data_IF_277942527474
#
_entry.id   IF_277942527474
#
_cell.length_a   1.000
_cell.length_b   1.000
_cell.length_c   1.000
_cell.angle_alpha   90.00
_cell.angle_beta   90.00
_cell.angle_gamma   90.00
#
_symmetry.space_group_name_H-M   'P 1'
#
loop_
_entity.id
_entity.type
_entity.pdbx_description
1 polymer ?
#
# COMPACT_ATOMS: atom_id res chain seq x y z
N UNK A 1 39.53 -56.46 22.48
CA UNK A 1 39.01 -57.13 21.17
C UNK A 1 39.48 -56.50 20.04
N UNK A 2 40.77 -56.73 19.39
CA UNK A 2 41.25 -56.26 18.14
C UNK A 2 40.14 -56.04 16.73
N UNK A 3 40.04 -54.73 16.10
CA UNK A 3 39.23 -54.67 14.65
C UNK A 3 40.25 -53.90 13.93
N UNK A 4 41.02 -55.15 13.21
CA UNK A 4 41.63 -54.70 12.20
C UNK A 4 41.31 -54.14 11.31
N UNK A 5 41.55 -53.00 10.82
CA UNK A 5 41.11 -52.05 9.29
C UNK A 5 42.57 -52.31 8.43
N UNK A 6 42.36 -53.10 7.75
CA UNK A 6 43.42 -53.40 6.41
C UNK A 6 43.33 -52.17 5.35
N UNK A 7 44.44 -51.33 5.65
CA UNK A 7 45.03 -50.62 4.30
C UNK A 7 45.73 -51.65 3.78
N UNK A 8 44.95 -51.84 2.71
CA UNK A 8 45.69 -52.31 1.51
C UNK A 8 46.47 -51.25 0.69
N UNK A 9 47.84 -51.56 1.09
CA UNK A 9 48.93 -50.78 0.34
C UNK A 9 48.47 -51.53 -1.53
N UNK A 10 48.31 -50.28 -2.11
CA UNK A 10 48.80 -50.37 -3.59
C UNK A 10 49.91 -51.18 -3.98
N UNK A 11 49.73 -52.53 -4.39
CA UNK A 11 50.89 -53.14 -5.09
C UNK A 11 52.14 -52.66 -5.44
N UNK A 12 52.98 -52.66 -5.57
CA UNK A 12 54.37 -52.13 -6.63
C UNK A 12 53.82 -52.55 -7.76
N UNK A 13 53.61 -53.38 -7.94
CA UNK A 13 52.38 -53.64 -9.51
C UNK A 13 51.89 -52.20 -10.19
N UNK A 14 50.25 -51.96 -9.46
CA UNK A 14 49.72 -51.00 -10.02
C UNK A 14 50.50 -49.58 -10.02
N UNK A 15 51.47 -49.26 -9.85
CA UNK A 15 52.29 -48.36 -9.62
C UNK A 15 53.43 -48.16 -10.53
N UNK A 16 53.85 -49.57 -10.64
CA UNK A 16 54.68 -50.01 -11.95
C UNK A 16 53.89 -49.85 -13.22
N UNK A 17 52.22 -50.34 -13.46
CA UNK A 17 51.77 -50.34 -14.78
C UNK A 17 51.40 -48.21 -15.15
N UNK A 18 50.89 -48.21 -13.65
CA UNK A 18 50.68 -46.37 -14.22
C UNK A 18 51.62 -45.50 -14.65
N UNK A 19 53.05 -46.13 -14.17
CA UNK A 19 54.28 -45.27 -14.82
C UNK A 19 54.54 -45.92 -16.33
N UNK A 20 54.25 -47.21 -16.61
CA UNK A 20 54.62 -47.43 -18.02
C UNK A 20 53.37 -46.81 -18.92
N UNK A 21 52.03 -47.07 -18.55
CA UNK A 21 50.80 -46.34 -19.15
C UNK A 21 51.66 -44.70 -19.18
N UNK A 22 51.67 -44.23 -18.35
CA UNK A 22 52.50 -42.66 -18.46
C UNK A 22 53.58 -42.72 -19.16
N UNK A 23 54.60 -43.55 -19.68
CA UNK A 23 55.84 -43.38 -20.64
C UNK A 23 55.48 -43.63 -22.08
N UNK A 24 54.49 -45.08 -22.09
CA UNK A 24 53.93 -45.33 -23.51
C UNK A 24 52.91 -43.83 -23.98
N UNK A 25 51.84 -43.28 -23.26
CA UNK A 25 51.08 -42.03 -23.78
C UNK A 25 52.04 -41.38 -23.93
N UNK A 26 53.37 -40.54 -23.36
CA UNK A 26 54.26 -40.12 -23.84
C UNK A 26 54.94 -39.77 -25.25
N UNK A 27 55.48 -41.32 -25.35
CA UNK A 27 55.76 -42.17 -26.77
C UNK A 27 54.78 -41.59 -27.49
N UNK A 28 53.32 -41.87 -26.80
CA UNK A 28 52.58 -41.81 -28.37
C UNK A 28 52.34 -40.31 -28.80
N UNK A 29 51.86 -39.18 -27.68
CA UNK A 29 52.36 -37.80 -27.78
C UNK A 29 53.07 -37.27 -28.29
N UNK A 30 54.48 -37.99 -28.65
CA UNK A 30 55.57 -37.41 -29.05
C UNK A 30 55.46 -37.39 -30.81
N UNK A 31 55.60 -38.75 -30.74
CA UNK A 31 55.21 -39.17 -31.87
C UNK A 31 53.93 -39.29 -33.38
N UNK A 32 52.93 -38.81 -32.01
CA UNK A 32 51.70 -38.01 -32.95
C UNK A 32 51.96 -36.96 -34.19
N UNK A 33 51.40 -37.41 -35.13
CA UNK A 33 51.39 -35.89 -36.44
C UNK A 33 49.89 -36.44 -37.06
N UNK A 34 48.82 -35.33 -36.32
CA UNK A 34 47.43 -35.60 -37.22
C UNK A 34 47.80 -35.12 -38.56
N UNK A 35 48.63 -34.04 -39.06
CA UNK A 35 48.65 -33.10 -40.34
C UNK A 35 49.23 -33.93 -41.39
N UNK A 36 49.63 -35.37 -41.14
CA UNK A 36 50.80 -36.11 -41.63
C UNK A 36 50.13 -36.37 -42.83
N UNK A 37 48.71 -36.65 -42.96
CA UNK A 37 47.98 -36.74 -44.48
C UNK A 37 46.96 -36.28 -44.57
N UNK A 38 46.97 -34.98 -43.98
CA UNK A 38 45.95 -34.04 -44.29
C UNK A 38 45.80 -33.60 -45.35
N UNK A 39 45.13 -33.68 -46.36
CA UNK A 39 44.85 -33.64 -47.77
C UNK A 39 45.68 -32.31 -48.40
N UNK A 40 45.04 -30.93 -47.27
CA UNK A 40 45.21 -29.57 -47.69
C UNK A 40 46.91 -29.02 -47.20
N UNK A 41 47.29 -29.55 -45.95
CA UNK A 41 48.26 -29.27 -44.94
C UNK A 41 49.49 -30.32 -45.37
N UNK A 42 49.36 -31.20 -45.69
CA UNK A 42 50.40 -32.32 -45.84
C UNK A 42 51.16 -31.41 -47.22
N UNK A 43 50.97 -31.64 -48.12
CA UNK A 43 52.13 -31.52 -49.43
C UNK A 43 52.71 -29.85 -49.10
N UNK A 44 52.19 -29.05 -48.29
CA UNK A 44 52.65 -27.77 -48.46
C UNK A 44 53.43 -27.27 -46.64
N UNK A 45 53.77 -28.53 -45.58
CA UNK A 45 54.23 -28.72 -44.14
C UNK A 45 55.16 -29.16 -44.30
N UNK A 46 56.58 -28.62 -43.74
CA UNK A 46 57.82 -29.62 -43.63
C UNK A 46 56.97 -30.38 -42.24
N UNK A 47 57.85 -31.53 -41.88
CA UNK A 47 57.66 -32.47 -41.14
C UNK A 47 57.79 -32.25 -39.36
N UNK A 48 58.32 -31.37 -39.60
CA UNK A 48 58.62 -30.33 -38.24
C UNK A 48 57.46 -29.37 -38.04
N UNK A 49 56.95 -28.70 -39.08
CA UNK A 49 56.00 -28.28 -39.06
C UNK A 49 54.70 -28.53 -38.32
N UNK A 50 54.59 -29.93 -39.48
CA UNK A 50 53.26 -30.83 -38.79
C UNK A 50 53.20 -31.37 -37.56
N UNK A 51 54.57 -30.95 -36.68
CA UNK A 51 54.56 -31.98 -35.62
C UNK A 51 54.31 -30.58 -34.15
N UNK A 52 54.50 -29.53 -35.20
CA UNK A 52 54.33 -28.51 -34.40
C UNK A 52 52.77 -27.88 -34.05
N UNK A 53 51.92 -28.04 -35.45
CA UNK A 53 50.60 -27.50 -35.38
C UNK A 53 49.98 -28.28 -34.82
N UNK A 54 50.21 -30.04 -34.91
CA UNK A 54 49.63 -31.24 -34.12
C UNK A 54 49.69 -30.23 -32.40
N UNK A 55 50.46 -30.43 -32.17
CA UNK A 55 50.59 -29.92 -30.58
C UNK A 55 50.11 -28.77 -30.26
N UNK A 56 50.00 -27.75 -31.18
CA UNK A 56 49.59 -26.62 -30.89
C UNK A 56 48.05 -26.67 -31.03
N UNK A 57 48.01 -27.48 -31.90
CA UNK A 57 46.51 -28.03 -32.35
C UNK A 57 45.25 -28.70 -30.75
N UNK A 58 46.55 -29.46 -30.63
CA UNK A 58 45.79 -30.62 -29.01
C UNK A 58 45.96 -29.16 -27.82
N UNK A 59 46.58 -28.52 -27.90
CA UNK A 59 46.39 -27.08 -26.78
C UNK A 59 45.38 -26.54 -26.99
N UNK A 60 45.24 -25.88 -28.40
CA UNK A 60 44.05 -24.88 -28.86
C UNK A 60 42.96 -25.52 -28.45
N UNK A 61 42.22 -26.95 -29.11
CA UNK A 61 41.39 -27.40 -28.62
C UNK A 61 40.99 -28.41 -26.93
N UNK A 62 41.87 -28.06 -26.62
CA UNK A 62 41.86 -28.69 -24.71
C UNK A 62 41.55 -27.38 -24.26
N UNK A 63 42.36 -26.01 -24.37
CA UNK A 63 41.87 -25.14 -23.93
C UNK A 63 40.28 -24.25 -24.47
N UNK A 64 40.04 -24.81 -25.67
CA UNK A 64 38.20 -24.16 -25.93
C UNK A 64 37.23 -25.23 -25.76
N UNK A 65 37.83 -26.38 -25.02
CA UNK A 65 36.91 -27.56 -24.72
C UNK A 65 36.52 -27.19 -23.18
N UNK A 66 37.56 -26.62 -22.30
CA UNK A 66 37.72 -26.04 -21.40
C UNK A 66 36.85 -24.95 -20.74
N UNK A 67 36.87 -23.92 -21.94
CA UNK A 67 35.95 -23.36 -21.46
C UNK A 67 34.49 -23.40 -21.81
N UNK A 68 34.35 -24.00 -22.81
CA UNK A 68 33.02 -24.32 -23.18
C UNK A 68 32.27 -25.25 -21.76
N UNK A 69 33.03 -26.18 -21.42
CA UNK A 69 32.66 -26.43 -20.17
C UNK A 69 32.81 -25.76 -19.41
N UNK A 70 33.50 -25.12 -18.78
CA UNK A 70 33.50 -23.86 -17.68
C UNK A 70 32.29 -23.29 -17.98
N UNK A 71 32.18 -22.29 -18.75
CA UNK A 71 31.00 -21.47 -19.31
C UNK A 71 29.41 -22.44 -19.77
N UNK A 72 29.69 -23.70 -19.90
CA UNK A 72 28.17 -24.53 -18.95
C UNK A 72 27.97 -24.62 -18.26
N UNK A 73 28.56 -24.78 -17.09
CA UNK A 73 28.73 -25.33 -15.51
C UNK A 73 27.88 -24.05 -15.33
N UNK A 74 28.57 -23.04 -15.84
CA UNK A 74 28.42 -21.31 -14.86
C UNK A 74 26.77 -20.82 -15.25
N UNK A 75 26.51 -21.48 -16.83
CA UNK A 75 25.29 -20.82 -17.34
C UNK A 75 24.19 -21.73 -16.46
N UNK A 76 22.88 -20.58 -16.19
CA UNK A 76 21.49 -20.93 -15.36
C UNK A 76 20.55 -20.70 -16.92
N UNK A 77 19.98 -21.51 -16.51
CA UNK A 77 18.71 -22.04 -17.09
C UNK A 77 17.09 -21.66 -16.85
N UNK A 78 16.22 -21.02 -16.91
CA UNK A 78 15.16 -20.37 -16.89
C UNK A 78 13.92 -21.74 -17.51
N UNK A 79 13.67 -22.50 -16.14
CA UNK A 79 12.22 -23.29 -16.77
C UNK A 79 11.21 -23.04 -15.97
N UNK A 80 10.07 -22.85 -17.20
CA UNK A 80 8.68 -22.38 -16.90
C UNK A 80 8.08 -23.96 -16.91
N UNK A 81 6.97 -23.22 -15.69
CA UNK A 81 5.85 -24.73 -15.34
C UNK A 81 4.35 -24.12 -14.97
N UNK A 82 3.47 -24.28 -15.88
CA UNK A 82 2.17 -24.04 -16.24
C UNK A 82 1.48 -25.33 -15.89
N UNK A 83 0.83 -24.81 -14.17
CA UNK A 83 -0.22 -25.73 -13.94
C UNK A 83 -1.74 -25.39 -14.14
N UNK A 84 -2.50 -26.40 -15.28
CA UNK A 84 -3.95 -26.00 -15.90
C UNK A 84 -5.24 -26.05 -14.12
N UNK A 85 -4.62 -27.13 -13.45
CA UNK A 85 -5.49 -27.28 -12.09
C UNK A 85 -4.80 -26.88 -11.09
N UNK A 86 -4.79 -26.54 -10.21
CA UNK A 86 -4.72 -26.08 -9.10
C UNK A 86 -5.87 -25.66 -8.01
N UNK A 87 -5.33 -26.13 -6.41
CA UNK A 87 -6.31 -25.32 -5.44
C UNK A 87 -5.49 -24.05 -5.26
N UNK A 88 -6.49 -23.56 -4.36
CA UNK A 88 -5.70 -22.55 -3.19
C UNK A 88 -4.50 -22.56 -2.31
N UNK A 89 -4.43 -24.14 -1.85
CA UNK A 89 -3.61 -24.21 -0.84
C UNK A 89 -1.89 -24.20 -1.93
N UNK A 90 -2.61 -24.98 -3.30
CA UNK A 90 -1.17 -25.17 -4.42
C UNK A 90 -0.41 -23.56 -4.50
N UNK A 91 -1.59 -22.61 -4.85
CA UNK A 91 -0.98 -21.51 -4.69
C UNK A 91 -0.39 -20.80 -3.83
N UNK A 92 -1.00 -20.72 -2.61
CA UNK A 92 -0.20 -20.17 -1.07
C UNK A 92 1.13 -20.76 -1.11
N UNK A 93 1.25 -22.08 -1.24
CA UNK A 93 2.44 -22.97 -1.33
C UNK A 93 3.35 -22.31 -2.57
N UNK A 94 3.15 -21.86 -3.38
CA UNK A 94 3.42 -21.52 -4.81
C UNK A 94 4.33 -20.68 -4.71
N UNK A 95 3.46 -19.44 -3.94
CA UNK A 95 3.32 -18.14 -4.42
C UNK A 95 4.86 -17.48 -2.77
N UNK A 96 4.67 -18.82 -1.99
CA UNK A 96 5.94 -18.69 -0.82
C UNK A 96 7.24 -19.19 -1.83
N UNK A 97 6.95 -19.90 -2.35
CA UNK A 97 8.43 -20.30 -3.27
C UNK A 97 9.17 -19.66 -4.23
N UNK A 98 8.12 -18.79 -5.08
CA UNK A 98 8.12 -18.38 -6.22
C UNK A 98 7.77 -17.02 -5.92
N UNK A 99 7.62 -16.40 -5.39
CA UNK A 99 7.16 -14.95 -4.88
C UNK A 99 6.88 -13.42 -6.22
N UNK A 100 8.31 -13.72 -7.07
CA UNK A 100 8.64 -12.89 -8.07
C UNK A 100 8.13 -13.19 -9.24
N UNK A 101 8.29 -14.49 -9.69
CA UNK A 101 8.06 -15.09 -11.10
C UNK A 101 6.85 -15.88 -10.97
N UNK A 102 5.73 -15.63 -9.89
CA UNK A 102 4.67 -16.52 -9.98
C UNK A 102 3.59 -15.50 -10.70
N UNK A 103 2.41 -16.19 -11.99
CA UNK A 103 1.75 -15.30 -12.39
C UNK A 103 0.15 -16.57 -12.29
N UNK A 104 -0.70 -15.85 -12.28
CA UNK A 104 -2.41 -16.05 -11.98
C UNK A 104 -3.18 -15.41 -12.76
N UNK A 105 -3.39 -15.41 -14.07
CA UNK A 105 -4.55 -14.63 -14.80
C UNK A 105 -6.08 -14.72 -14.06
N UNK A 106 -6.83 -13.72 -13.29
CA UNK A 106 -8.02 -13.85 -13.23
C UNK A 106 -8.81 -14.22 -14.37
N UNK A 107 -9.76 -15.25 -14.48
CA UNK A 107 -11.07 -14.72 -15.82
C UNK A 107 -11.66 -13.94 -15.71
N UNK A 108 -12.66 -13.35 -14.79
CA UNK A 108 -13.14 -12.24 -14.10
C UNK A 108 -12.21 -10.93 -13.88
N UNK A 109 -11.85 -9.90 -14.81
CA UNK A 109 -11.05 -8.77 -13.87
C UNK A 109 -11.62 -7.81 -13.44
N UNK A 110 -12.65 -7.58 -13.51
CA UNK A 110 -14.11 -6.99 -12.39
C UNK A 110 -14.43 -7.76 -11.73
N UNK A 111 -14.35 -7.34 -10.44
CA UNK A 111 -15.39 -8.28 -9.49
C UNK A 111 -16.10 -7.44 -8.31
N UNK A 112 -16.69 -6.78 -8.64
CA UNK A 112 -18.25 -6.49 -7.20
C UNK A 112 -17.24 -6.60 -6.07
N UNK A 113 -17.36 -5.76 -5.38
CA UNK A 113 -17.05 -6.23 -3.58
C UNK A 113 -18.10 -6.68 -3.00
N UNK A 114 -19.16 -6.99 -3.19
CA UNK A 114 -20.38 -7.66 -2.62
C UNK A 114 -19.93 -9.44 -2.66
N UNK A 115 -19.23 -9.59 -3.63
CA UNK A 115 -18.95 -11.03 -3.75
C UNK A 115 -17.89 -11.55 -2.69
N UNK A 116 -17.27 -10.30 -1.92
CA UNK A 116 -16.40 -10.90 -1.36
C UNK A 116 -16.03 -9.93 -0.49
N UNK A 117 -16.56 -8.78 -0.29
CA UNK A 117 -16.65 -8.12 1.11
C UNK A 117 -17.80 -7.80 1.76
N UNK A 118 -18.35 -7.74 3.03
CA UNK A 118 -19.57 -7.15 3.34
C UNK A 118 -19.39 -5.98 4.49
N UNK A 119 -20.45 -5.19 4.22
CA UNK A 119 -20.78 -4.37 5.76
C UNK A 119 -21.63 -4.56 6.40
N UNK A 120 -22.07 -4.34 7.61
CA UNK A 120 -22.99 -4.86 8.38
C UNK A 120 -22.87 -3.07 9.56
N UNK A 121 -23.12 -2.20 9.29
CA UNK A 121 -23.38 -1.02 10.30
C UNK A 121 -24.10 -1.07 11.48
N UNK A 122 -23.71 -0.92 12.81
CA UNK A 122 -24.70 -1.05 13.93
C UNK A 122 -24.50 0.43 14.38
N UNK A 123 -26.04 1.48 14.47
CA UNK A 123 -25.88 2.70 14.57
C UNK A 123 -25.91 2.70 16.13
N UNK A 124 -25.77 3.95 16.99
CA UNK A 124 -25.67 4.59 18.03
C UNK A 124 -27.01 4.27 18.50
N UNK A 125 -27.29 3.51 19.90
CA UNK A 125 -28.59 3.62 20.90
C UNK A 125 -30.06 4.69 20.15
N UNK A 126 -29.51 5.97 20.11
CA UNK A 126 -30.02 7.12 19.96
C UNK A 126 -30.82 6.68 18.58
N UNK A 127 -30.40 6.66 17.51
CA UNK A 127 -30.79 7.06 16.27
C UNK A 127 -32.16 5.70 15.55
N UNK A 128 -31.97 4.87 16.67
CA UNK A 128 -33.15 4.11 16.75
C UNK A 128 -34.42 3.86 18.07
N UNK A 129 -33.77 5.02 18.90
CA UNK A 129 -35.10 5.11 20.26
C UNK A 129 -36.22 6.09 19.91
N UNK A 130 -36.74 6.09 21.13
CA UNK A 130 -38.45 6.71 21.13
C UNK A 130 -37.87 8.61 20.88
N UNK A 131 -36.81 8.85 21.49
CA UNK A 131 -36.05 9.88 21.39
C UNK A 131 -36.11 11.01 19.96
N UNK A 132 -35.80 9.90 19.33
CA UNK A 132 -36.16 10.46 17.66
C UNK A 132 -37.74 10.57 17.11
N UNK A 133 -38.15 9.86 17.94
CA UNK A 133 -39.55 9.35 17.52
C UNK A 133 -40.74 10.71 17.34
N UNK A 134 -41.63 10.43 16.55
CA UNK A 134 -42.78 11.63 16.41
C UNK A 134 -43.42 11.83 17.80
N UNK A 135 -43.69 11.00 18.95
CA UNK A 135 -44.62 10.76 20.19
C UNK A 135 -43.20 11.68 21.15
N UNK A 136 -42.15 11.84 21.25
CA UNK A 136 -41.17 12.45 21.97
C UNK A 136 -41.11 13.82 21.81
N UNK A 137 -40.69 13.95 20.00
CA UNK A 137 -40.93 14.83 19.97
C UNK A 137 -42.13 16.26 20.08
N UNK A 138 -42.92 15.33 19.82
CA UNK A 138 -44.72 16.38 20.21
C UNK A 138 -44.61 16.53 21.37
N UNK A 139 -44.71 15.43 22.48
CA UNK A 139 -44.74 15.91 23.87
C UNK A 139 -43.89 17.22 24.39
N UNK A 140 -42.62 17.51 23.81
CA UNK A 140 -41.64 18.73 23.54
C UNK A 140 -41.93 19.82 23.48
N UNK A 141 -42.92 19.81 22.53
CA UNK A 141 -44.01 20.96 22.13
C UNK A 141 -44.39 21.97 22.64
N UNK A 142 -44.37 23.37 23.42
CA UNK A 142 -45.23 24.37 23.63
C UNK A 142 -45.55 25.51 23.01
N UNK A 143 -47.26 25.94 22.83
CA UNK A 143 -47.38 26.65 22.01
C UNK A 143 -47.13 28.35 22.20
N UNK A 144 -47.08 28.81 23.78
CA UNK A 144 -45.87 29.69 24.10
C UNK A 144 -44.57 29.18 24.39
N UNK A 145 -44.13 28.23 23.80
CA UNK A 145 -42.68 28.38 23.86
C UNK A 145 -41.72 29.89 24.08
N UNK A 146 -42.01 30.61 22.85
CA UNK A 146 -41.10 31.78 22.52
C UNK A 146 -41.47 32.80 23.73
N UNK A 147 -42.09 32.38 24.73
CA UNK A 147 -42.71 33.15 26.23
C UNK A 147 -41.53 33.03 27.25
N UNK A 148 -40.85 31.47 26.99
CA UNK A 148 -40.07 31.33 28.30
C UNK A 148 -38.64 31.94 28.02
N UNK A 149 -37.94 31.51 29.00
CA UNK A 149 -36.01 32.32 28.80
C UNK A 149 -35.50 31.67 27.78
N UNK A 150 -34.57 32.41 26.79
CA UNK A 150 -34.07 31.77 26.33
C UNK A 150 -32.91 30.73 26.07
N UNK A 151 -32.41 30.16 27.33
CA UNK A 151 -32.09 29.39 27.82
C UNK A 151 -32.87 28.09 28.66
N UNK A 152 -34.37 28.56 28.45
CA UNK A 152 -35.34 27.59 29.05
C UNK A 152 -35.17 26.33 28.14
N UNK A 153 -34.92 25.33 28.01
CA UNK A 153 -35.19 24.15 27.47
C UNK A 153 -36.88 24.09 26.92
N UNK A 154 -37.59 24.52 27.63
CA UNK A 154 -38.86 24.40 26.90
C UNK A 154 -38.92 25.52 25.59
N UNK A 155 -38.36 26.22 25.26
CA UNK A 155 -38.05 26.82 24.37
C UNK A 155 -37.53 26.57 22.99
N UNK A 156 -37.37 25.62 23.39
CA UNK A 156 -36.34 25.00 21.86
C UNK A 156 -35.78 23.39 22.26
N UNK A 157 -36.40 22.58 22.85
CA UNK A 157 -36.50 21.34 22.96
C UNK A 157 -36.69 20.42 21.84
N UNK A 158 -38.39 20.80 21.47
CA UNK A 158 -38.78 20.34 20.19
C UNK A 158 -38.04 20.03 19.50
N UNK A 159 -37.28 22.00 18.75
CA UNK A 159 -36.42 21.86 17.85
C UNK A 159 -34.86 21.12 17.73
N UNK A 160 -34.61 21.10 19.27
CA UNK A 160 -33.45 20.09 19.37
C UNK A 160 -33.42 18.73 19.24
N UNK A 161 -34.16 17.77 19.80
CA UNK A 161 -34.81 16.83 19.07
C UNK A 161 -35.20 16.75 17.39
N UNK A 162 -35.53 17.30 16.89
CA UNK A 162 -36.14 17.45 14.97
C UNK A 162 -34.64 17.43 14.95
N UNK A 163 -33.66 18.29 15.18
CA UNK A 163 -32.12 18.28 14.88
C UNK A 163 -31.78 17.27 14.88
N UNK A 164 -31.82 16.48 16.44
CA UNK A 164 -30.84 15.09 16.14
C UNK A 164 -31.63 14.35 15.48
N UNK A 165 -32.64 14.02 15.04
CA UNK A 165 -33.85 13.08 14.13
C UNK A 165 -33.46 13.32 13.29
N UNK A 166 -32.67 14.64 12.60
CA UNK A 166 -32.54 14.73 11.01
C UNK A 166 -30.86 14.39 11.07
N UNK A 167 -30.18 14.48 11.66
CA UNK A 167 -28.85 14.04 12.13
C UNK A 167 -28.51 12.66 12.20
N UNK A 168 -29.68 11.86 13.08
CA UNK A 168 -29.80 10.36 12.85
C UNK A 168 -30.56 9.90 11.25
N UNK A 169 -31.29 10.80 10.75
CA UNK A 169 -31.74 10.08 9.45
C UNK A 169 -30.63 10.23 8.45
N UNK A 170 -30.00 11.52 8.13
CA UNK A 170 -28.85 11.45 7.41
C UNK A 170 -27.74 11.10 7.41
N UNK A 171 -27.39 10.37 9.36
CA UNK A 171 -26.18 9.35 8.78
C UNK A 171 -26.75 8.47 8.04
N UNK A 172 -27.87 7.24 8.61
CA UNK A 172 -28.41 6.17 8.22
C UNK A 172 -28.81 6.78 6.72
N UNK A 173 -29.68 7.32 6.00
CA UNK A 173 -29.63 7.47 4.56
C UNK A 173 -27.70 7.41 3.91
N UNK A 174 -27.17 8.40 4.32
CA UNK A 174 -25.73 8.29 3.58
C UNK A 174 -24.93 7.12 3.76
N UNK A 175 -25.14 6.35 5.01
CA UNK A 175 -24.62 5.15 5.22
C UNK A 175 -25.26 4.22 4.22
N UNK A 176 -26.33 3.85 4.11
CA UNK A 176 -26.97 3.50 2.98
C UNK A 176 -27.09 3.29 1.60
N UNK A 177 -26.52 4.16 1.08
CA UNK A 177 -26.43 5.20 0.05
C UNK A 177 -24.85 4.71 -0.37
N UNK A 178 -23.95 5.06 0.83
CA UNK A 178 -22.53 4.19 0.52
C UNK A 178 -22.65 2.47 0.66
N UNK A 179 -23.31 2.03 1.09
CA UNK A 179 -23.15 0.47 1.19
C UNK A 179 -23.98 0.09 -0.50
N UNK A 180 -25.09 0.45 -0.74
CA UNK A 180 -25.60 0.68 -2.48
C UNK A 180 -24.11 0.45 -3.35
N UNK A 181 -23.45 1.79 -2.94
CA UNK A 181 -22.44 1.85 -3.95
C UNK A 181 -21.31 1.31 -3.73
N UNK A 182 -21.13 0.57 -2.57
CA UNK A 182 -19.90 -0.07 -2.26
C UNK A 182 -19.86 -1.17 -3.30
N UNK A 183 -21.40 -2.15 -2.78
CA UNK A 183 -21.57 -3.44 -3.30
C UNK A 183 -21.86 -3.10 -4.82
N UNK A 184 -21.75 -2.20 -5.52
CA UNK A 184 -21.97 -1.93 -6.74
C UNK A 184 -20.58 -1.83 -7.46
N UNK A 185 -19.55 -1.13 -6.49
CA UNK A 185 -17.84 -1.12 -6.78
C UNK A 185 -17.43 -2.20 -7.56
N UNK A 186 -16.58 -2.25 -8.35
CA UNK A 186 -15.74 -3.46 -9.20
C UNK A 186 -14.40 -3.03 -8.53
N UNK A 187 -13.64 -4.56 -8.15
CA UNK A 187 -11.96 -4.30 -8.10
C UNK A 187 -11.50 -5.08 -9.16
N UNK A 188 -10.69 -3.84 -9.70
CA UNK A 188 -10.26 -4.31 -10.94
C UNK A 188 -8.77 -4.64 -11.29
N UNK A 189 -8.94 -6.01 -11.21
CA UNK A 189 -7.36 -6.59 -11.67
C UNK A 189 -7.13 -7.61 -12.30
N UNK A 190 -6.01 -7.75 -12.83
CA UNK A 190 -5.87 -9.09 -14.49
C UNK A 190 -5.37 -9.85 -13.51
N UNK A 191 -4.51 -10.14 -12.33
CA UNK A 191 -3.77 -11.09 -11.53
C UNK A 191 -4.32 -11.30 -10.73
N UNK A 192 -3.85 -12.56 -9.76
CA UNK A 192 -4.75 -12.88 -8.23
C UNK A 192 -3.22 -12.26 -7.05
N UNK A 193 -4.14 -11.09 -6.51
CA UNK A 193 -3.83 -10.85 -5.29
C UNK A 193 -3.29 -12.24 -4.11
N UNK A 194 -1.76 -11.81 -3.73
CA UNK A 194 -1.37 -12.51 -2.50
C UNK A 194 -2.36 -12.71 -1.19
N UNK A 195 -2.63 -13.43 -0.45
CA UNK A 195 -3.54 -13.13 0.60
C UNK A 195 -3.42 -11.70 1.53
N UNK A 196 -2.15 -11.83 2.00
CA UNK A 196 -1.62 -10.47 2.60
C UNK A 196 -2.12 -9.19 1.39
N UNK A 197 -1.93 -8.88 -0.04
CA UNK A 197 -2.10 -8.00 0.08
C UNK A 197 -3.36 -7.98 -0.41
N UNK A 198 -4.02 -8.82 -1.06
CA UNK A 198 -5.77 -8.27 -0.21
C UNK A 198 -6.27 -8.17 0.85
N UNK A 199 -5.93 -8.47 2.25
CA UNK A 199 -5.98 -8.32 3.08
C UNK A 199 -6.15 -6.60 3.48
N UNK A 200 -4.56 -6.39 3.04
CA UNK A 200 -4.10 -5.00 3.29
C UNK A 200 -4.48 -3.97 1.89
N UNK A 201 -5.15 -4.62 0.57
CA UNK A 201 -5.97 -3.96 0.06
C UNK A 201 -7.88 -3.68 0.55
N UNK A 202 -8.59 -4.42 1.06
CA UNK A 202 -9.82 -4.44 1.88
C UNK A 202 -9.72 -3.34 2.67
N UNK A 203 -8.48 -3.54 3.94
CA UNK A 203 -8.75 -3.13 5.05
C UNK A 203 -8.46 -0.94 4.42
N UNK A 204 -7.50 -1.03 3.48
CA UNK A 204 -7.47 0.62 2.79
C UNK A 204 -8.63 0.52 2.69
N UNK A 205 -9.16 -0.17 1.98
CA UNK A 205 -10.88 0.07 1.27
C UNK A 205 -11.51 0.62 1.68
N UNK A 206 -12.00 -0.57 3.33
CA UNK A 206 -12.60 0.28 4.43
C UNK A 206 -13.03 1.56 4.73
N UNK A 207 -11.17 1.47 5.12
CA UNK A 207 -10.75 2.91 5.37
C UNK A 207 -11.07 3.97 4.96
N UNK A 208 -10.77 4.02 3.57
CA UNK A 208 -11.13 5.23 2.67
C UNK A 208 -12.47 4.97 2.47
N UNK A 209 -13.39 4.26 2.89
CA UNK A 209 -14.95 4.20 2.46
C UNK A 209 -15.37 4.80 3.98
N UNK A 210 -14.84 4.38 5.10
CA UNK A 210 -15.64 5.13 6.41
C UNK A 210 -15.45 6.79 6.41
N UNK A 211 -13.92 6.88 5.80
CA UNK A 211 -13.70 8.39 6.57
C UNK A 211 -14.11 9.10 5.51
N UNK A 212 -14.19 8.94 4.02
CA UNK A 212 -14.87 9.42 3.02
C UNK A 212 -16.05 10.13 3.28
N UNK A 213 -17.16 9.09 3.74
CA UNK A 213 -18.81 9.53 4.29
C UNK A 213 -18.77 10.08 5.62
N UNK A 214 -17.79 9.84 6.36
CA UNK A 214 -17.85 10.89 7.78
C UNK A 214 -17.51 12.20 7.23
N UNK A 215 -16.31 12.46 6.66
CA UNK A 215 -15.45 13.96 6.55
C UNK A 215 -16.95 14.57 5.31
N UNK A 216 -17.23 13.59 4.59
CA UNK A 216 -18.48 14.34 3.68
C UNK A 216 -19.48 15.12 4.23
N UNK A 217 -20.17 13.94 5.29
CA UNK A 217 -21.32 14.97 6.60
C UNK A 217 -20.97 15.46 7.08
N UNK A 218 -19.44 15.73 8.03
CA UNK A 218 -19.43 16.68 8.45
C UNK A 218 -19.37 17.90 7.91
N UNK A 219 -19.01 17.83 6.77
CA UNK A 219 -18.80 19.39 5.79
C UNK A 219 -19.91 19.32 5.66
N UNK A 220 -20.86 18.60 5.13
CA UNK A 220 -22.29 19.24 4.49
C UNK A 220 -22.91 19.91 5.67
N UNK A 221 -23.08 19.40 7.16
CA UNK A 221 -23.91 19.74 8.18
C UNK A 221 -22.94 21.12 8.77
N UNK A 222 -21.60 21.12 8.64
CA UNK A 222 -20.97 22.28 8.76
C UNK A 222 -21.31 23.90 8.09
N UNK A 223 -21.24 23.40 6.58
CA UNK A 223 -21.70 24.49 6.06
C UNK A 223 -23.24 24.95 5.94
N UNK A 224 -24.21 23.36 6.08
CA UNK A 224 -25.73 24.45 6.36
C UNK A 224 -25.60 25.09 7.79
N UNK A 225 -25.08 25.16 8.93
CA UNK A 225 -24.87 25.49 9.96
C UNK A 225 -23.77 27.18 9.65
N UNK A 226 -23.36 27.42 8.70
CA UNK A 226 -22.43 28.71 8.07
C UNK A 226 -23.71 28.81 7.37
N UNK A 227 -24.28 28.54 6.50
CA UNK A 227 -25.36 29.18 5.37
C UNK A 227 -26.45 29.68 6.20
N UNK A 228 -27.07 29.08 7.88
CA UNK A 228 -28.13 29.57 7.91
C UNK A 228 -27.56 30.93 9.55
N UNK A 229 -26.61 30.62 9.61
CA UNK A 229 -26.23 31.67 10.41
C UNK A 229 -24.92 33.10 9.33
N UNK A 230 -24.92 32.87 8.19
CA UNK A 230 -23.94 34.33 7.74
C UNK A 230 -25.14 34.95 6.76
N UNK A 231 -26.39 34.22 6.72
CA UNK A 231 -27.72 34.58 5.65
C UNK A 231 -28.39 35.29 6.64
N UNK A 232 -28.49 34.99 8.01
CA UNK A 232 -29.32 36.05 8.95
C UNK A 232 -30.33 35.22 9.14
N UNK A 233 -31.08 33.93 8.82
CA UNK A 233 -32.12 33.16 8.74
C UNK A 233 -32.84 32.86 10.52
N UNK A 234 -33.77 33.56 10.31
CA UNK A 234 -34.54 33.78 11.34
C UNK A 234 -34.88 32.23 12.14
N UNK A 235 -34.75 31.89 13.15
CA UNK A 235 -35.29 30.74 14.04
C UNK A 235 -36.79 31.15 14.53
N UNK A 236 -37.80 30.39 14.07
CA UNK A 236 -38.91 30.26 14.79
C UNK A 236 -39.24 31.06 16.15
N UNK A 237 -38.48 29.92 16.73
CA UNK A 237 -38.17 29.91 18.22
C UNK A 237 -37.59 31.07 18.88
N UNK A 238 -37.38 32.27 18.25
CA UNK A 238 -36.78 33.41 18.61
C UNK A 238 -35.11 33.08 19.16
N UNK A 239 -34.39 32.46 19.00
CA UNK A 239 -33.80 31.72 19.77
C UNK A 239 -31.57 32.51 19.31
N UNK A 240 -32.06 33.19 17.95
CA UNK A 240 -31.05 34.09 17.32
C UNK A 240 -31.10 35.40 16.95
N UNK A 241 -32.61 35.56 16.84
CA UNK A 241 -33.67 37.06 16.31
C UNK A 241 -34.53 36.94 16.82
N UNK A 242 -35.16 37.95 17.14
CA UNK A 242 -36.52 38.09 17.78
C UNK A 242 -36.95 39.75 16.72
N UNK A 243 -38.73 39.81 16.91
CA UNK A 243 -39.53 40.66 16.14
C UNK A 243 -39.97 41.43 16.82
N UNK A 244 -39.98 43.04 17.43
CA UNK A 244 -40.92 43.10 18.21
C UNK A 244 -41.60 44.79 17.60
N UNK A 245 -42.40 44.83 17.80
CA UNK A 245 -43.33 46.35 17.27
C UNK A 245 -43.40 46.92 18.57
N UNK A 246 -43.31 48.64 18.58
CA UNK A 246 -43.56 49.19 19.69
C UNK A 246 -44.94 49.41 19.40
N UNK A 247 -45.72 49.79 20.89
CA UNK A 247 -46.80 49.84 21.00
C UNK A 247 -47.54 50.92 20.27
N UNK A 248 -48.17 50.60 19.14
CA UNK A 248 -48.87 51.64 17.92
C UNK A 248 -48.42 52.44 16.51
N UNK A 249 -46.98 51.76 17.03
CA UNK A 249 -46.21 51.92 15.82
C UNK A 249 -46.48 50.60 14.32
N UNK A 250 -46.38 51.21 12.85
CA UNK A 250 -46.69 50.13 12.28
C UNK A 250 -45.36 49.68 11.58
N UNK A 251 -44.28 50.27 12.25
CA UNK A 251 -43.06 49.52 11.90
C UNK A 251 -42.40 48.33 13.03
N UNK A 252 -42.04 47.28 12.48
CA UNK A 252 -41.44 46.45 13.14
C UNK A 252 -39.63 46.60 13.28
N UNK A 253 -39.04 46.31 14.31
CA UNK A 253 -37.92 46.48 14.53
C UNK A 253 -37.57 44.38 14.77
N UNK A 254 -36.07 44.37 14.11
CA UNK A 254 -35.61 42.84 14.30
C UNK A 254 -33.92 43.65 15.20
N UNK A 255 -34.12 42.83 16.52
CA UNK A 255 -33.04 42.75 17.13
C UNK A 255 -32.37 41.37 17.51
N UNK A 256 -31.18 40.93 17.85
CA UNK A 256 -30.38 39.50 17.78
C UNK A 256 -30.56 39.51 19.07
N UNK A 257 -30.99 38.13 19.63
CA UNK A 257 -30.51 37.78 20.74
C UNK A 257 -29.12 37.74 21.37
N UNK A 258 -29.50 38.14 22.58
CA UNK A 258 -28.18 38.12 23.65
C UNK A 258 -28.11 37.49 24.53
N UNK A 259 -27.39 35.85 24.81
CA UNK A 259 -26.95 35.01 25.93
C UNK A 259 -25.84 36.04 26.98
N UNK A 260 -26.79 36.41 27.70
CA UNK A 260 -25.90 36.79 29.34
C UNK A 260 -25.43 35.96 30.69
N UNK A 261 -24.49 35.46 30.53
CA UNK A 261 -24.03 34.89 31.61
C UNK A 261 -23.26 35.77 32.94
N UNK A 262 -23.44 35.66 34.15
CA UNK A 262 -22.87 36.57 35.39
C UNK A 262 -22.00 35.39 36.18
N UNK A 263 -20.86 35.87 35.98
CA UNK A 263 -20.13 34.74 36.88
C UNK A 263 -19.13 35.31 37.61
N UNK A 264 -19.45 35.88 38.93
CA UNK A 264 -19.40 36.59 39.87
C UNK A 264 -18.30 38.00 40.16
N UNK A 265 -18.10 38.45 38.76
CA UNK A 265 -17.24 39.40 38.99
C UNK A 265 -17.19 39.83 37.29
N UNK A 266 -17.82 38.93 36.30
CA UNK A 266 -17.34 39.00 34.78
C UNK A 266 -18.33 38.89 33.85
N UNK A 267 -19.63 40.06 33.52
CA UNK A 267 -20.06 39.44 32.45
C UNK A 267 -20.04 39.06 31.08
N UNK A 268 -20.58 37.88 30.76
CA UNK A 268 -20.08 37.66 29.47
C UNK A 268 -21.25 37.60 28.62
N UNK A 269 -21.50 38.49 27.66
CA UNK A 269 -22.13 38.70 26.90
C UNK A 269 -21.86 37.82 24.91
N UNK A 270 -22.70 37.04 24.63
CA UNK A 270 -22.70 36.36 23.40
C UNK A 270 -24.40 37.05 22.88
N UNK A 271 -23.75 38.26 21.35
CA UNK A 271 -24.51 38.85 20.70
C UNK A 271 -24.87 37.35 19.46
N UNK A 272 -25.92 36.74 19.13
CA UNK A 272 -25.72 35.88 17.86
C UNK A 272 -25.81 36.81 16.88
N UNK A 273 -25.96 37.97 16.64
CA UNK A 273 -25.63 38.30 15.30
C UNK A 273 -24.32 38.95 14.95
N UNK A 274 -23.36 38.50 16.20
CA UNK A 274 -21.49 39.01 16.00
C UNK A 274 -21.02 37.28 16.77
N UNK A 275 -21.72 36.40 17.09
CA UNK A 275 -21.28 35.22 17.73
C UNK A 275 -21.53 34.16 17.46
N UNK A 276 -22.71 34.20 16.22
CA UNK A 276 -23.84 33.58 16.14
C UNK A 276 -23.65 31.77 16.81
N UNK A 277 -22.75 30.88 16.14
CA UNK A 277 -22.60 29.84 16.25
C UNK A 277 -21.76 29.23 17.90
N UNK A 278 -21.50 30.28 17.91
CA UNK A 278 -20.04 30.17 19.15
C UNK A 278 -20.95 30.40 20.44
N UNK A 279 -22.30 31.35 20.68
CA UNK A 279 -23.13 31.23 21.85
C UNK A 279 -23.85 29.83 22.34
N UNK A 280 -23.42 29.29 23.05
CA UNK A 280 -23.24 27.81 23.74
C UNK A 280 -23.48 27.97 25.04
N UNK A 281 -24.67 27.66 26.09
CA UNK A 281 -24.61 27.74 27.73
C UNK A 281 -25.58 26.57 27.82
N UNK A 282 -25.17 26.46 29.01
CA UNK A 282 -26.20 25.40 29.81
C UNK A 282 -27.47 25.58 29.88
N UNK A 283 -28.53 24.57 29.45
CA UNK A 283 -29.86 24.90 29.45
C UNK A 283 -30.46 24.07 30.62
N UNK A 284 -31.53 24.96 31.58
CA UNK A 284 -31.65 24.31 32.81
C UNK A 284 -33.63 24.62 32.64
N UNK A 285 -34.45 24.90 33.43
CA UNK A 285 -35.81 25.11 33.34
C UNK A 285 -35.33 25.73 34.48
N UNK A 286 -36.33 27.30 33.98
CA UNK A 286 -36.31 28.79 35.11
C UNK A 286 -37.84 28.60 35.31
N UNK A 287 -38.16 29.30 36.44
CA UNK A 287 -39.28 29.68 37.03
C UNK A 287 -40.52 30.39 35.71
N UNK A 288 -41.63 30.73 35.60
CA UNK A 288 -42.52 30.53 34.89
C UNK A 288 -42.16 32.23 34.57
N UNK A 289 -41.36 33.18 33.73
CA UNK A 289 -41.80 34.22 33.34
C UNK A 289 -42.16 34.86 32.23
N UNK A 290 -43.43 34.76 32.05
CA UNK A 290 -44.59 35.60 31.36
C UNK A 290 -44.79 36.93 31.50
N UNK A 291 -42.86 37.59 31.20
CA UNK A 291 -42.96 39.31 31.20
C UNK A 291 -42.81 40.04 29.87
N UNK A 292 -43.48 40.87 29.67
CA UNK A 292 -43.54 41.65 28.07
C UNK A 292 -41.85 41.86 27.82
N UNK A 293 -42.11 41.59 26.24
CA UNK A 293 -40.47 41.39 25.51
C UNK A 293 -39.76 42.69 26.06
N UNK A 294 -39.42 44.07 26.18
CA UNK A 294 -38.87 44.63 26.28
C UNK A 294 -37.62 45.03 27.16
N UNK A 295 -37.70 43.97 28.52
CA UNK A 295 -37.00 43.77 29.44
C UNK A 295 -35.98 42.30 29.43
N UNK A 296 -35.98 41.75 28.25
CA UNK A 296 -35.20 40.33 28.32
C UNK A 296 -33.49 40.13 27.98
N UNK A 297 -32.79 41.73 28.37
CA UNK A 297 -31.03 40.82 28.52
C UNK A 297 -31.25 40.24 30.05
N UNK A 298 -30.56 38.97 30.13
CA UNK A 298 -30.72 37.87 31.19
C UNK A 298 -29.52 38.78 32.19
N UNK A 299 -29.61 39.82 32.70
CA UNK A 299 -29.12 41.35 33.39
C UNK A 299 -29.32 41.10 34.81
N UNK A 300 -30.10 40.06 35.00
CA UNK A 300 -30.50 40.14 36.84
C UNK A 300 -31.72 38.70 36.71
N UNK A 301 -30.95 37.42 36.34
CA UNK A 301 -31.32 36.22 36.77
C UNK A 301 -31.09 34.96 37.85
N UNK A 302 -31.83 34.74 38.57
CA UNK A 302 -32.33 33.45 39.61
C UNK A 302 -31.60 32.60 38.86
N UNK A 303 -30.80 31.35 39.55
CA UNK A 303 -30.39 30.12 38.91
C UNK A 303 -31.46 29.47 38.44
N UNK A 304 -31.15 28.14 37.38
CA UNK A 304 -32.02 27.65 36.77
C UNK A 304 -32.39 26.39 38.19
N UNK A 305 -33.91 26.41 38.29
CA UNK A 305 -34.67 25.17 39.38
C UNK A 305 -33.56 24.07 39.20
N UNK A 306 -33.36 23.72 37.87
CA UNK A 306 -33.35 22.22 37.48
C UNK A 306 -32.46 22.75 36.62
N UNK A 307 -30.85 22.31 36.12
CA UNK A 307 -30.39 22.55 34.91
C UNK A 307 -30.58 21.14 34.16
N UNK A 308 -30.17 20.58 33.06
CA UNK A 308 -30.17 19.61 32.28
C UNK A 308 -29.16 18.89 31.83
N UNK A 309 -28.91 18.20 32.23
CA UNK A 309 -27.33 17.49 32.16
C UNK A 309 -27.28 17.17 30.83
N UNK A 310 -26.06 18.34 30.12
CA UNK A 310 -25.87 17.65 28.81
C UNK A 310 -26.26 18.63 27.81
N UNK A 311 -27.39 18.71 28.02
CA UNK A 311 -28.55 20.16 27.06
C UNK A 311 -27.68 21.06 26.82
N UNK A 312 -27.46 22.07 26.17
CA UNK A 312 -27.23 23.11 25.76
C UNK A 312 -28.05 24.35 24.89
N UNK A 313 -28.01 25.20 25.24
CA UNK A 313 -29.12 26.32 24.39
C UNK A 313 -27.95 26.92 23.55
N UNK A 314 -28.28 27.53 22.77
CA UNK A 314 -28.11 28.34 21.49
C UNK A 314 -28.39 29.22 20.73
N UNK A 315 -28.31 30.03 19.68
CA UNK A 315 -28.40 30.99 18.71
C UNK A 315 -29.07 30.00 17.84
N UNK A 316 -28.45 28.69 17.40
CA UNK A 316 -28.91 27.78 16.25
C UNK A 316 -29.91 26.62 17.19
N UNK A 317 -30.73 25.87 16.61
CA UNK A 317 -30.73 24.86 17.32
C UNK A 317 -29.80 23.57 16.91
N UNK A 318 -29.38 23.58 16.13
CA UNK A 318 -28.89 22.94 15.00
C UNK A 318 -27.62 22.91 15.58
N UNK A 319 -26.78 23.67 15.93
CA UNK A 319 -25.69 24.03 16.71
C UNK A 319 -25.53 23.86 18.34
N UNK A 320 -26.34 24.48 18.50
CA UNK A 320 -26.83 23.61 20.51
C UNK A 320 -26.69 22.44 20.54
N UNK A 321 -27.67 21.93 19.72
CA UNK A 321 -27.64 20.82 19.68
C UNK A 321 -26.54 19.35 19.24
N UNK A 322 -25.81 20.06 18.63
CA UNK A 322 -24.99 19.28 18.12
C UNK A 322 -23.66 19.61 19.34
N UNK A 323 -23.27 20.40 20.21
CA UNK A 323 -22.57 20.64 21.39
C UNK A 323 -23.26 19.94 22.61
N UNK A 324 -24.82 19.85 22.65
CA UNK A 324 -25.33 18.79 23.91
C UNK A 324 -24.62 17.40 23.85
N UNK A 325 -24.61 16.86 24.92
CA UNK A 325 -24.48 15.55 25.48
C UNK A 325 -25.67 14.81 25.46
N UNK A 326 -25.66 13.13 25.36
CA UNK A 326 -26.64 12.28 25.71
C UNK A 326 -26.90 11.82 26.79
N UNK A 327 -26.11 12.86 27.60
CA UNK A 327 -26.20 12.54 29.51
C UNK A 327 -27.74 12.52 29.63
N UNK A 328 -28.59 13.44 30.06
CA UNK A 328 -29.75 13.14 30.54
C UNK A 328 -30.79 12.33 29.70
N UNK A 329 -30.62 11.63 28.85
CA UNK A 329 -31.27 10.49 28.04
C UNK A 329 -30.65 8.76 28.73
N UNK A 330 -29.71 8.68 29.15
CA UNK A 330 -29.04 7.73 29.99
C UNK A 330 -29.58 7.66 31.40
N UNK A 331 -30.36 8.84 31.73
CA UNK A 331 -30.81 8.90 33.27
C UNK A 331 -32.41 9.03 33.64
N UNK A 332 -33.16 7.97 33.76
CA UNK A 332 -34.70 8.37 33.98
C UNK A 332 -35.63 8.81 34.13
N UNK A 333 -34.62 9.60 35.45
CA UNK A 333 -35.38 10.93 36.25
C UNK A 333 -34.84 12.02 35.41
N UNK A 334 -34.51 12.06 34.69
CA UNK A 334 -33.58 13.14 33.89
C UNK A 334 -34.85 13.16 32.41
N UNK A 335 -34.93 11.83 32.04
CA UNK A 335 -35.79 12.08 31.13
C UNK A 335 -37.36 12.33 31.25
N UNK A 336 -37.83 11.34 32.44
CA UNK A 336 -39.62 12.17 33.04
C UNK A 336 -39.32 13.66 33.48
N UNK A 337 -38.52 14.31 34.23
CA UNK A 337 -38.31 16.15 34.49
C UNK A 337 -38.33 16.69 32.87
N UNK A 338 -37.87 15.99 31.74
CA UNK A 338 -37.72 17.12 30.50
C UNK A 338 -39.31 16.54 30.12
N UNK A 339 -39.51 15.54 30.49
CA UNK A 339 -41.38 15.50 29.38
C UNK A 339 -42.17 16.52 29.92
N UNK A 340 -42.28 17.51 28.83
CA UNK A 340 -43.63 18.34 29.53
C UNK A 340 -44.91 18.14 29.52
N UNK A 341 -45.24 17.39 28.26
CA UNK A 341 -46.93 16.41 28.35
C UNK A 341 -46.78 14.76 28.12
N UNK A 342 -46.46 14.37 29.78
CA UNK A 342 -46.12 13.03 29.96
C UNK A 342 -47.45 12.32 29.63
N UNK A 343 -48.58 12.65 29.99
CA UNK A 343 -49.96 11.96 29.90
C UNK A 343 -50.80 12.27 28.42
N UNK A 344 -49.91 12.58 27.60
CA UNK A 344 -50.26 12.43 25.94
C UNK A 344 -49.14 11.35 25.43
N UNK A 345 -48.56 11.00 25.79
CA UNK A 345 -47.11 10.44 25.09
C UNK A 345 -46.38 9.29 25.48
N UNK A 346 -46.82 8.79 26.96
CA UNK A 346 -46.38 7.78 27.59
C UNK A 346 -45.00 7.82 27.99
N UNK A 347 -44.64 6.70 29.05
CA UNK A 347 -43.46 6.68 29.91
C UNK A 347 -42.37 6.45 28.65
N UNK A 348 -41.70 7.54 28.46
CA UNK A 348 -40.28 7.52 27.42
C UNK A 348 -38.97 6.63 29.01
N UNK A 349 -38.73 5.50 28.15
CA UNK A 349 -37.41 4.89 28.69
C UNK A 349 -36.46 5.16 28.46
N UNK A 350 -35.00 5.64 29.58
CA UNK A 350 -34.19 5.91 29.10
C UNK A 350 -33.16 4.96 28.60
N UNK A 351 -32.05 5.26 27.75
CA UNK A 351 -30.82 4.91 27.29
C UNK A 351 -30.21 3.84 27.91
N UNK A 352 -29.23 3.05 27.78
CA UNK A 352 -28.47 1.94 27.83
C UNK A 352 -27.28 2.47 27.62
N UNK A 353 -26.72 3.00 28.67
CA UNK A 353 -24.97 3.18 28.72
C UNK A 353 -24.61 2.05 28.00
N UNK A 354 -24.82 0.53 28.19
CA UNK A 354 -23.65 -0.41 27.99
C UNK A 354 -23.98 -0.90 26.41
N UNK A 355 -24.65 -0.05 25.60
CA UNK A 355 -24.77 -0.44 24.50
C UNK A 355 -23.53 1.00 23.34
N UNK A 356 -23.31 2.06 24.15
CA UNK A 356 -22.35 2.64 23.41
C UNK A 356 -21.13 2.52 23.94
N UNK A 357 -20.24 2.64 22.85
CA UNK A 357 -18.24 2.82 22.79
C UNK A 357 -18.30 3.98 23.32
N UNK A 358 -19.26 5.35 23.10
CA UNK A 358 -19.10 6.56 23.46
C UNK A 358 -19.11 6.86 25.12
N UNK A 359 -18.14 7.22 25.56
CA UNK A 359 -18.77 8.35 26.81
C UNK A 359 -19.49 9.06 26.84
N UNK A 360 -20.39 8.88 28.50
CA UNK A 360 -21.98 9.66 27.86
C UNK A 360 -21.91 11.33 28.27
N UNK A 361 -20.50 11.99 28.47
CA UNK A 361 -20.72 13.35 28.16
C UNK A 361 -19.84 13.98 27.03
N UNK A 362 -19.84 12.34 25.96
CA UNK A 362 -19.19 13.32 24.59
C UNK A 362 -20.80 13.42 23.99
N UNK A 363 -20.18 14.74 23.01
CA UNK A 363 -21.00 15.46 22.65
C UNK A 363 -21.36 15.00 21.08
N UNK A 364 -23.00 15.43 21.03
CA UNK A 364 -23.38 14.40 19.54
C UNK A 364 -22.96 15.01 17.84
N UNK A 365 -22.20 16.21 18.39
CA UNK A 365 -21.36 16.36 17.44
C UNK A 365 -19.95 15.84 17.33
N UNK A 366 -19.30 15.27 18.72
CA UNK A 366 -17.89 14.36 18.05
C UNK A 366 -18.48 13.04 17.82
N UNK A 367 -19.86 12.29 18.43
CA UNK A 367 -20.63 11.13 18.14
C UNK A 367 -20.65 11.37 16.73
N UNK A 368 -21.31 12.24 15.55
CA UNK A 368 -21.52 12.57 14.44
C UNK A 368 -20.07 12.57 13.74
N UNK A 369 -19.41 13.67 14.41
CA UNK A 369 -18.13 13.43 13.28
C UNK A 369 -17.40 13.13 13.34
N UNK A 370 -17.07 11.89 14.37
CA UNK A 370 -15.97 10.67 14.67
C UNK A 370 -16.64 9.50 13.63
N UNK A 371 -17.72 9.06 13.56
CA UNK A 371 -18.48 7.95 13.02
C UNK A 371 -19.18 7.68 12.31
N UNK A 372 -20.64 9.30 12.60
CA UNK A 372 -21.78 9.16 12.17
C UNK A 372 -22.91 8.17 12.88
N UNK A 373 -22.83 8.69 14.29
CA UNK A 373 -23.81 7.69 15.15
C UNK A 373 -23.01 6.03 15.07
N UNK A 374 -22.39 5.49 14.04
CA UNK A 374 -21.89 4.30 14.17
C UNK A 374 -21.02 3.84 15.23
N UNK A 375 -21.47 3.27 15.89
CA UNK A 375 -21.21 1.83 16.73
C UNK A 375 -19.95 0.88 16.25
N UNK A 376 -20.54 0.00 15.43
CA UNK A 376 -19.47 -0.86 14.73
C UNK A 376 -19.98 -0.75 13.19
N UNK A 377 -19.07 -1.12 12.49
CA UNK A 377 -18.93 -0.90 11.18
C UNK A 377 -19.09 -2.41 10.61
N UNK A 378 -18.75 -2.90 11.11
CA UNK A 378 -18.87 -5.06 10.79
C UNK A 378 -18.43 -4.96 9.38
N UNK A 379 -17.05 -4.83 9.42
CA UNK A 379 -16.45 -4.87 8.14
C UNK A 379 -15.90 -6.31 8.36
N UNK A 380 -16.38 -7.24 6.94
CA UNK A 380 -15.87 -8.28 6.40
C UNK A 380 -15.75 -8.50 5.45
N UNK A 381 -14.35 -9.03 5.26
CA UNK A 381 -13.83 -9.82 4.16
C UNK A 381 -13.28 -11.22 3.79
N UNK A 382 -13.40 -11.59 2.77
CA UNK A 382 -13.07 -13.28 2.55
C UNK A 382 -12.21 -13.58 1.62
N UNK A 383 -10.86 -13.87 1.55
CA UNK A 383 -10.60 -14.12 0.18
C UNK A 383 -10.46 -15.25 -1.02
N UNK A 384 -11.05 -16.60 0.49
CA UNK A 384 -11.62 -17.69 -0.74
C UNK A 384 -12.95 -17.11 -1.47
N UNK A 385 -13.62 -16.03 -1.18
CA UNK A 385 -14.24 -15.76 -1.92
C UNK A 385 -14.24 -14.43 -2.97
N UNK A 386 -12.78 -14.35 -2.95
CA UNK A 386 -12.19 -12.98 -3.51
C UNK A 386 -11.94 -14.42 -4.79
N UNK A 387 -10.97 -15.26 -4.32
CA UNK A 387 -10.00 -15.92 -5.21
C UNK A 387 -11.42 -16.92 -6.04
N UNK A 388 -12.13 -17.00 -5.47
CA UNK A 388 -13.53 -17.74 -6.29
C UNK A 388 -13.91 -16.92 -7.26
N UNK A 389 -14.35 -15.79 -7.12
CA UNK A 389 -15.15 -14.68 -7.54
C UNK A 389 -13.94 -14.36 -8.83
N UNK A 390 -12.50 -14.55 -8.39
CA UNK A 390 -11.32 -14.41 -9.84
C UNK A 390 -11.12 -14.87 -10.86
N UNK A 391 -11.78 -16.54 -10.56
CA UNK A 391 -11.91 -17.72 -11.06
C UNK A 391 -10.36 -17.76 -11.55
N UNK A 392 -9.25 -18.02 -11.15
CA UNK A 392 -7.82 -18.47 -12.20
C UNK A 392 -7.94 -19.68 -13.17
N UNK A 393 -7.53 -18.80 -14.42
CA UNK A 393 -7.08 -19.73 -15.32
C UNK A 393 -6.37 -20.67 -15.46
N UNK A 394 -5.16 -20.60 -14.81
CA UNK A 394 -3.98 -21.29 -15.27
C UNK A 394 -2.44 -20.44 -14.34
N UNK A 395 -2.13 -21.27 -13.59
CA UNK A 395 -0.80 -21.07 -12.68
C UNK A 395 0.23 -21.84 -13.32
N UNK A 396 1.01 -20.28 -13.92
CA UNK A 396 2.70 -20.01 -14.31
C UNK A 396 3.57 -19.52 -13.53
N UNK A 397 4.88 -20.20 -13.05
CA UNK A 397 5.65 -19.73 -12.55
C UNK A 397 7.32 -19.95 -12.86
N UNK A 398 8.55 -19.52 -13.12
CA UNK A 398 9.61 -19.90 -13.22
C UNK A 398 10.37 -20.20 -12.38
N UNK A 399 11.47 -21.01 -12.62
CA UNK A 399 12.63 -21.14 -11.66
C UNK A 399 14.12 -21.05 -12.08
N UNK A 400 14.93 -21.07 -11.69
CA UNK A 400 16.44 -21.02 -12.28
C UNK A 400 16.76 -22.36 -11.74
N UNK A 401 17.81 -23.12 -12.79
CA UNK A 401 18.47 -24.10 -12.21
C UNK A 401 20.12 -24.34 -13.64
N UNK A 402 20.91 -24.81 -12.94
CA UNK A 402 22.02 -24.80 -13.56
C UNK A 402 21.44 -25.93 -14.65
N UNK A 403 22.71 -26.09 -15.83
CA UNK A 403 22.30 -26.99 -16.93
C UNK A 403 22.55 -28.34 -16.34
N UNK A 404 21.81 -29.30 -17.00
CA UNK A 404 22.01 -30.86 -16.06
C UNK A 404 23.27 -31.38 -17.05
N UNK A 405 23.75 -32.04 -16.58
CA UNK A 405 25.21 -32.99 -17.02
C UNK A 405 25.14 -33.69 -18.40
N UNK A 406 24.06 -34.20 -18.91
CA UNK A 406 23.72 -33.97 -19.96
C UNK A 406 23.70 -32.86 -21.12
N UNK A 407 22.99 -32.24 -21.05
CA UNK A 407 23.22 -30.92 -21.45
C UNK A 407 24.35 -30.30 -21.87
N UNK A 408 25.49 -29.81 -20.75
CA UNK A 408 27.10 -30.08 -20.87
C UNK A 408 27.66 -30.51 -21.12
N UNK A 409 27.11 -32.00 -21.76
CA UNK A 409 28.18 -32.99 -22.37
C UNK A 409 27.98 -32.82 -23.96
N UNK A 410 26.47 -32.75 -23.88
CA UNK A 410 25.50 -32.13 -25.51
C UNK A 410 26.34 -31.05 -25.87
N UNK A 411 26.81 -30.49 -25.73
CA UNK A 411 27.30 -28.59 -25.65
C UNK A 411 28.62 -28.71 -25.75
N UNK A 412 29.18 -30.13 -25.29
CA UNK A 412 30.67 -29.65 -25.34
C UNK A 412 30.94 -30.88 -26.76
N UNK A 413 30.05 -31.96 -27.45
CA UNK A 413 30.16 -32.55 -28.27
C UNK A 413 29.47 -31.41 -29.37
N UNK A 414 28.59 -30.85 -29.56
CA UNK A 414 28.45 -30.14 -30.50
C UNK A 414 29.68 -28.88 -30.68
N UNK A 415 30.17 -28.31 -29.98
CA UNK A 415 31.27 -27.32 -29.92
C UNK A 415 32.29 -28.31 -30.41
N UNK A 416 32.64 -29.44 -30.20
CA UNK A 416 34.15 -30.32 -30.43
C UNK A 416 34.04 -30.32 -32.20
N UNK A 417 32.54 -30.46 -32.54
CA UNK A 417 33.03 -30.63 -34.33
C UNK A 417 33.68 -29.47 -35.75
N UNK A 418 32.59 -28.26 -34.93
CA UNK A 418 33.26 -26.70 -35.06
C UNK A 418 34.97 -26.70 -34.48
N UNK A 419 35.22 -26.74 -33.34
CA UNK A 419 36.20 -26.71 -33.01
C UNK A 419 37.97 -27.26 -33.88
N UNK A 420 37.27 -28.62 -34.37
CA UNK A 420 37.78 -29.68 -34.50
C UNK A 420 38.34 -28.71 -35.96
N UNK A 421 37.40 -28.36 -36.85
CA UNK A 421 37.42 -28.04 -38.31
C UNK A 421 38.70 -26.64 -38.18
N UNK A 422 38.02 -25.58 -36.93
CA UNK A 422 38.61 -24.34 -37.42
C UNK A 422 39.86 -24.81 -36.88
N UNK A 423 40.20 -25.30 -35.73
CA UNK A 423 41.68 -25.34 -35.21
C UNK A 423 42.83 -26.18 -36.44
N UNK A 424 41.97 -27.25 -37.36
CA UNK A 424 42.38 -27.71 -38.02
C UNK A 424 43.07 -27.03 -39.45
N UNK A 425 42.35 -26.00 -39.84
CA UNK A 425 42.89 -24.77 -40.89
C UNK A 425 43.57 -23.66 -40.24
N UNK A 426 43.77 -23.32 -38.76
CA UNK A 426 44.32 -22.09 -38.27
C UNK A 426 45.55 -22.43 -37.58
N UNK A 427 45.71 -23.78 -37.37
CA UNK A 427 47.32 -23.90 -35.67
C UNK A 427 48.50 -23.88 -37.54
N UNK A 428 47.87 -24.55 -38.48
CA UNK A 428 49.42 -24.90 -39.66
C UNK A 428 49.45 -22.55 -40.25
N UNK A 429 48.50 -22.54 -40.21
CA UNK A 429 48.92 -21.25 -40.99
C UNK A 429 49.55 -20.24 -39.79
N UNK A 430 49.20 -20.09 -38.51
CA UNK A 430 50.01 -19.78 -37.23
C UNK A 430 51.07 -20.34 -37.00
N UNK A 431 51.59 -21.40 -37.39
CA UNK A 431 52.88 -22.54 -37.68
C UNK A 431 53.61 -21.46 -39.06
N UNK A 432 52.98 -21.70 -39.54
CA UNK A 432 53.89 -20.90 -41.22
C UNK A 432 54.55 -19.49 -40.90
N UNK A 433 52.84 -18.71 -40.13
CA UNK A 433 53.53 -16.96 -39.88
C UNK A 433 54.51 -17.52 -39.01
N UNK A 434 54.79 -17.89 -37.65
CA UNK A 434 54.96 -17.56 -36.92
C UNK A 434 56.80 -17.88 -36.94
N UNK A 435 56.94 -18.93 -37.94
CA UNK A 435 58.41 -19.57 -38.62
C UNK A 435 58.90 -18.23 -39.74
N UNK A 436 57.91 -17.93 -40.46
CA UNK A 436 57.74 -16.46 -41.37
C UNK A 436 58.70 -15.80 -40.47
N UNK A 437 58.21 -15.03 -39.19
CA UNK A 437 58.77 -14.02 -38.78
C UNK A 437 59.88 -14.69 -37.77
N UNK A 438 59.99 -15.69 -37.30
CA UNK A 438 61.16 -16.04 -36.69
C UNK A 438 62.24 -16.19 -37.76
N UNK A 439 62.43 -16.43 -39.06
CA UNK A 439 63.43 -16.47 -40.26
C UNK A 439 63.30 -15.19 -40.70
N UNK A 440 62.77 -14.16 -40.05
CA UNK A 440 62.94 -12.96 -40.66
C UNK A 440 64.10 -11.93 -39.82
N UNK A 441 63.18 -12.34 -38.44
CA UNK A 441 64.25 -12.06 -37.60
C UNK A 441 65.48 -12.42 -37.38
N UNK A 442 66.06 -13.64 -37.88
CA UNK A 442 67.00 -14.20 -37.91
C UNK A 442 67.95 -13.64 -39.13
N UNK A 443 67.26 -13.62 -39.70
CA UNK A 443 68.05 -12.65 -41.17
C UNK A 443 68.69 -10.92 -41.04
N UNK A 444 67.71 -10.56 -40.22
CA UNK A 444 67.69 -9.10 -39.57
C UNK A 444 69.42 -9.01 -38.75
N UNK A 445 69.00 -9.88 -37.82
CA UNK A 445 69.72 -10.36 -37.00
C UNK A 445 71.52 -10.77 -37.08
N UNK A 446 71.58 -11.65 -38.51
CA UNK A 446 72.91 -11.61 -39.21
C UNK A 446 73.25 -10.52 -40.00
N UNK A 447 72.26 -10.05 -40.56
CA UNK A 447 72.70 -8.42 -41.24
C UNK A 447 73.23 -7.28 -40.69
N UNK A 448 72.83 -7.52 -38.87
CA UNK A 448 73.46 -6.62 -38.43
C UNK A 448 75.09 -7.17 -37.61
N UNK A 449 75.53 -8.19 -38.27
CA UNK A 449 77.22 -9.16 -37.52
C UNK A 449 77.29 -9.39 -38.84
N UNK A 450 77.08 -8.85 -40.27
CA UNK A 450 77.98 -9.12 -41.22
C UNK A 450 79.30 -8.02 -40.83
N UNK A 451 80.20 -8.69 -40.86
CA UNK A 451 81.75 -7.89 -41.23
C UNK A 451 81.76 -6.91 -41.79
N UNK A 452 82.37 -5.78 -41.82
CA UNK A 452 82.30 -4.56 -42.79
C UNK A 452 83.57 -4.95 -44.14
N UNK A 453 82.73 -4.59 -45.22
CA UNK A 453 83.08 -4.81 -46.23
C UNK A 453 84.09 -4.28 -46.65
N UNK A 454 85.44 -4.67 -47.67
CA UNK A 454 86.83 -4.49 -47.53
C UNK A 454 86.91 -2.48 -48.27
N UNK A 455 85.29 -2.17 -48.98
CA UNK A 455 85.19 -0.59 -48.89
C UNK A 455 84.85 0.00 -47.48
N UNK A 456 84.51 -0.56 -46.97
CA UNK A 456 83.59 0.09 -45.82
C UNK A 456 84.95 0.40 -44.92
N UNK A 457 85.81 -0.63 -44.62
CA UNK A 457 87.33 -0.66 -43.97
C UNK A 457 88.08 0.70 -44.96
N UNK A 458 87.95 0.67 -45.71
CA UNK A 458 88.44 1.78 -46.39
C UNK A 458 88.33 3.37 -46.87
N UNK A 459 86.86 3.09 -46.46
CA UNK A 459 85.60 4.52 -45.92
C UNK A 459 86.30 4.48 -44.27
N UNK A 460 86.46 3.73 -43.47
CA UNK A 460 86.44 3.88 -42.20
C UNK A 460 88.19 4.26 -42.22
N UNK A 461 88.80 3.94 -42.94
CA UNK A 461 90.18 3.77 -42.60
C UNK A 461 90.98 5.61 -43.36
N UNK A 462 89.93 6.28 -44.21
CA UNK A 462 89.74 7.82 -44.71
C UNK A 462 88.82 8.81 -43.57
N UNK A 463 87.89 8.58 -42.77
CA UNK A 463 87.56 9.14 -41.60
C UNK A 463 88.65 9.85 -40.84
N UNK A 464 88.64 11.06 -40.92
CA UNK A 464 89.89 11.77 -40.52
C UNK A 464 89.84 11.77 -38.82
N UNK A 465 91.05 11.81 -38.47
CA UNK A 465 90.86 11.72 -37.00
C UNK A 465 90.01 12.38 -36.31
N UNK A 466 89.82 12.08 -34.93
CA UNK A 466 89.08 13.05 -34.51
C UNK A 466 90.10 13.82 -33.75
N UNK A 467 90.03 15.29 -33.70
CA UNK A 467 90.68 16.44 -33.47
C UNK A 467 90.91 16.06 -31.96
N UNK A 468 91.94 15.72 -30.93
CA UNK A 468 92.25 16.37 -29.64
C UNK A 468 91.78 18.01 -29.46
N UNK A 469 90.97 18.18 -29.52
CA UNK A 469 90.59 19.62 -28.36
C UNK A 469 90.99 19.27 -26.89
N UNK A 470 92.23 20.10 -26.44
CA UNK A 470 92.00 20.03 -25.01
C UNK A 470 91.07 20.00 -23.97
#
# INVERSE_FOLDING_TARGET
MNKSSNEVEPSSSSKNMLLAARVSLIRIIRELNLFSYNPCWSPILTRTEQIYSTRLFLIFISISLFVVISYASLSIETNYVTLKKFSIKDFERLESLYPSTINIPCSEVSMSFNKFMNFSPQFHQICSSEFIGKKWISSLFLWNATSHNILDFRTFAFSHFRSLRLLCHLARQSVNDIHRTFNSTPLVHRYIFSRAQFNEIASVLFLNFQRNIVTNEKRTVTVVSMLIAQNGLFSALRTNYFVYSVPGSKDYTTSSAVYLTINQTKETECDCKLRENQCIYPAGAFYNWTLLESVKPAKNHLPAQFQIPGLMAGCIPLDSMRQSTLECLYNQSCVNAISLQPKFSGPFKALNASFSRFPLNSTIESIFNESLFVESWGNQSSFENYYAACAPQSLSYSYQTRFHLSKILTMSVSAFGGLVLAWQLITPLFIKIWKRIILKKQQIQSHTTAEPTAIEREILRMAPKPINKG
#
